data_IF_661002276501
#
_entry.id   IF_661002276501
#
_cell.length_a   1.000
_cell.length_b   1.000
_cell.length_c   1.000
_cell.angle_alpha   90.00
_cell.angle_beta   90.00
_cell.angle_gamma   90.00
#
_symmetry.space_group_name_H-M   'P 1'
#
loop_
_entity.id
_entity.type
_entity.pdbx_description
1 polymer ?
#
# COMPACT_ATOMS: atom_id res chain seq x y z
N UNK A 1 -11.65 -10.66 -1.01
CA UNK A 1 -13.36 -10.22 -0.21
C UNK A 1 -13.96 -10.65 -1.21
N UNK A 2 -14.24 -10.28 -2.09
CA UNK A 2 -15.05 -10.80 -3.32
C UNK A 2 -15.23 -12.26 -3.45
N UNK A 3 -14.10 -12.96 -4.26
CA UNK A 3 -13.82 -14.30 -4.26
C UNK A 3 -14.65 -15.06 -3.27
N UNK A 4 -14.04 -14.52 -1.85
CA UNK A 4 -14.43 -15.33 -0.64
C UNK A 4 -15.67 -14.65 0.27
N UNK A 5 -16.22 -13.80 -0.01
CA UNK A 5 -17.30 -12.81 -0.03
C UNK A 5 -17.53 -12.80 1.60
N UNK A 6 -16.00 -12.01 1.69
CA UNK A 6 -15.33 -11.30 3.28
C UNK A 6 -16.07 -9.91 3.16
N UNK A 7 -16.58 -9.62 3.98
CA UNK A 7 -17.38 -8.54 4.38
C UNK A 7 -16.47 -7.15 4.29
N UNK A 8 -16.25 -6.22 4.39
CA UNK A 8 -15.63 -4.80 4.07
C UNK A 8 -15.68 -4.15 4.99
N UNK A 9 -16.80 -4.38 6.14
CA UNK A 9 -16.98 -3.74 7.35
C UNK A 9 -15.73 -4.17 8.11
N UNK A 10 -15.34 -3.45 9.27
CA UNK A 10 -15.44 -2.01 8.95
C UNK A 10 -14.45 -0.74 8.23
N UNK A 11 -13.49 -1.77 7.56
CA UNK A 11 -12.72 -1.29 6.49
C UNK A 11 -12.08 -2.43 5.33
N UNK A 12 -12.34 -1.58 4.05
CA UNK A 12 -11.84 -2.50 3.02
C UNK A 12 -10.59 -3.21 3.35
N UNK A 13 -10.41 -4.40 3.58
CA UNK A 13 -9.11 -5.08 3.75
C UNK A 13 -8.62 -5.68 5.21
N UNK A 14 -9.34 -5.23 6.23
CA UNK A 14 -9.39 -5.46 7.88
C UNK A 14 -9.70 -7.19 7.68
N UNK A 15 -10.93 -7.23 7.29
CA UNK A 15 -11.05 -8.76 7.97
C UNK A 15 -10.02 -9.86 7.24
N UNK A 16 -9.70 -9.18 5.65
CA UNK A 16 -8.59 -9.93 4.73
C UNK A 16 -7.39 -10.39 5.97
N UNK A 17 -6.74 -8.75 6.29
CA UNK A 17 -6.03 -9.53 7.65
C UNK A 17 -6.17 -10.03 8.75
N UNK A 18 -7.40 -10.02 9.61
CA UNK A 18 -7.81 -11.02 10.55
C UNK A 18 -7.55 -12.26 9.85
N UNK A 19 -7.99 -12.56 8.71
CA UNK A 19 -8.02 -14.03 7.97
C UNK A 19 -6.55 -14.46 7.81
N UNK A 20 -5.93 -13.89 7.17
CA UNK A 20 -4.26 -14.04 6.93
C UNK A 20 -3.27 -14.21 8.26
N UNK A 21 -3.98 -13.71 9.85
CA UNK A 21 -3.14 -14.22 10.46
C UNK A 21 -3.35 -15.48 10.87
N UNK A 22 -4.30 -16.35 10.77
CA UNK A 22 -4.97 -17.64 11.27
C UNK A 22 -4.45 -18.67 9.83
N UNK A 23 -4.11 -18.18 8.68
CA UNK A 23 -3.42 -18.81 7.43
C UNK A 23 -2.31 -19.81 8.53
N UNK A 24 -1.68 -20.70 7.48
CA UNK A 24 -0.76 -21.63 7.90
C UNK A 24 -0.06 -22.36 6.63
N UNK A 25 -0.61 -21.99 5.48
CA UNK A 25 -0.12 -22.61 4.37
C UNK A 25 0.28 -21.59 3.30
N UNK A 26 1.39 -21.53 2.75
CA UNK A 26 1.40 -20.00 1.76
C UNK A 26 1.10 -21.29 0.33
N UNK A 27 0.21 -20.27 -0.36
CA UNK A 27 -0.01 -20.89 -1.71
C UNK A 27 0.73 -19.76 -3.00
N UNK A 28 1.57 -20.72 -3.65
CA UNK A 28 2.36 -20.12 -4.60
C UNK A 28 1.49 -18.77 -5.51
N UNK A 29 1.50 -17.26 -5.70
CA UNK A 29 0.52 -16.72 -5.93
C UNK A 29 1.64 -16.03 -7.44
N UNK A 30 1.40 -15.30 -8.61
CA UNK A 30 2.18 -15.03 -9.31
C UNK A 30 3.00 -13.45 -8.46
N UNK A 31 4.30 -13.42 -8.69
CA UNK A 31 5.14 -12.46 -8.28
C UNK A 31 5.48 -11.78 -9.23
N UNK A 32 4.72 -10.31 -9.17
CA UNK A 32 5.09 -9.47 -10.86
C UNK A 32 5.50 -8.28 -10.45
N UNK A 33 6.96 -7.88 -10.28
CA UNK A 33 7.43 -7.05 -10.36
C UNK A 33 8.85 -6.74 -11.54
N UNK A 34 8.52 -6.17 -12.09
CA UNK A 34 9.14 -5.00 -13.05
C UNK A 34 10.33 -3.88 -12.68
N UNK A 35 11.14 -3.82 -12.25
CA UNK A 35 11.92 -3.13 -11.76
C UNK A 35 11.60 -2.45 -10.32
N UNK A 36 11.00 -1.15 -10.72
CA UNK A 36 10.26 -0.53 -9.43
C UNK A 36 8.53 -0.33 -9.70
N UNK A 37 8.72 -1.06 -10.47
CA UNK A 37 6.78 -1.36 -10.82
C UNK A 37 6.31 -2.49 -10.21
N UNK A 38 4.94 -2.40 -10.32
CA UNK A 38 4.47 -3.68 -9.67
C UNK A 38 3.24 -3.85 -10.35
N UNK A 39 2.79 -4.73 -11.05
CA UNK A 39 1.12 -4.96 -11.49
C UNK A 39 0.58 -6.38 -10.60
N UNK A 40 -0.66 -6.06 -10.16
CA UNK A 40 -1.32 -7.21 -9.70
C UNK A 40 -3.31 -7.40 -10.46
N UNK A 41 -3.23 -6.59 -11.51
CA UNK A 41 -4.25 -7.74 -12.22
C UNK A 41 -3.92 -8.70 -12.35
N UNK A 42 -3.00 -9.26 -13.19
CA UNK A 42 -2.66 -11.26 -13.15
C UNK A 42 -2.50 -11.67 -11.67
N UNK A 43 -2.35 -11.30 -10.37
CA UNK A 43 -2.73 -12.03 -9.05
C UNK A 43 -4.67 -12.07 -8.67
N UNK A 44 -5.50 -10.77 -9.64
CA UNK A 44 -6.89 -11.32 -9.01
C UNK A 44 -7.32 -12.55 -9.48
N UNK A 45 -6.83 -12.37 -11.01
CA UNK A 45 -7.63 -13.75 -12.00
C UNK A 45 -6.95 -14.33 -11.31
N UNK A 46 -5.56 -14.97 -10.99
CA UNK A 46 -5.01 -16.29 -10.58
C UNK A 46 -5.60 -16.90 -9.26
N UNK A 47 -5.99 -15.63 -8.56
CA UNK A 47 -6.47 -16.11 -6.56
C UNK A 47 -8.23 -16.18 -7.16
N UNK A 48 -8.54 -16.05 -8.17
CA UNK A 48 -9.91 -16.28 -8.57
C UNK A 48 -9.94 -17.97 -8.89
N UNK A 49 -9.62 -18.29 -9.81
CA UNK A 49 -9.38 -19.51 -10.40
C UNK A 49 -8.80 -20.88 -9.50
N UNK A 50 -7.57 -20.01 -8.67
CA UNK A 50 -6.55 -21.00 -7.79
C UNK A 50 -7.77 -21.36 -6.56
N UNK A 51 -8.72 -20.14 -6.25
CA UNK A 51 -9.38 -20.32 -5.03
C UNK A 51 -10.49 -21.35 -5.37
N UNK A 52 -11.27 -20.98 -6.14
CA UNK A 52 -12.25 -22.31 -6.59
C UNK A 52 -11.80 -23.61 -6.83
N UNK A 53 -10.75 -23.82 -7.34
CA UNK A 53 -10.09 -25.16 -7.41
C UNK A 53 -9.66 -25.73 -5.92
N UNK A 54 -9.06 -24.86 -5.36
CA UNK A 54 -8.36 -25.46 -4.09
C UNK A 54 -9.54 -25.57 -3.21
N UNK A 55 -10.16 -24.39 -2.82
CA UNK A 55 -11.20 -24.42 -1.70
C UNK A 55 -12.15 -25.82 -2.00
N UNK A 56 -12.71 -25.87 -3.17
CA UNK A 56 -13.30 -27.15 -3.80
C UNK A 56 -13.06 -28.52 -3.30
N UNK A 57 -11.49 -28.98 -3.44
CA UNK A 57 -11.16 -29.78 -3.22
C UNK A 57 -10.39 -30.31 -1.62
N UNK A 58 -10.65 -29.13 -0.86
CA UNK A 58 -9.97 -29.28 0.50
C UNK A 58 -8.62 -29.05 0.96
N UNK A 59 -7.66 -28.33 -0.38
CA UNK A 59 -6.21 -28.54 -0.28
C UNK A 59 -5.39 -26.88 0.30
N UNK A 60 -6.78 -26.25 0.52
CA UNK A 60 -6.41 -24.81 1.22
C UNK A 60 -7.92 -23.86 1.96
N UNK A 61 -7.08 -23.55 3.10
CA UNK A 61 -8.44 -22.78 3.48
C UNK A 61 -8.65 -21.40 3.00
N UNK A 62 -9.72 -20.63 3.29
CA UNK A 62 -9.77 -19.58 2.68
C UNK A 62 -8.92 -18.06 3.60
N UNK A 63 -8.36 -18.83 5.04
CA UNK A 63 -7.25 -18.45 5.68
C UNK A 63 -6.41 -18.48 5.04
N UNK A 64 -5.93 -19.21 4.75
CA UNK A 64 -4.35 -19.44 3.86
C UNK A 64 -4.40 -18.81 2.48
N UNK A 65 -5.18 -18.59 1.58
CA UNK A 65 -5.71 -17.88 0.67
C UNK A 65 -5.42 -16.62 1.28
N UNK A 66 -5.77 -15.85 2.08
CA UNK A 66 -5.84 -13.91 2.62
C UNK A 66 -4.27 -13.98 3.02
N UNK A 67 -3.63 -15.21 3.82
CA UNK A 67 -2.22 -15.12 4.45
C UNK A 67 -1.59 -15.49 2.93
N UNK A 68 -1.81 -16.02 2.12
CA UNK A 68 -0.61 -15.89 1.12
C UNK A 68 -0.87 -14.94 0.10
N UNK A 69 -1.49 -14.39 -0.16
CA UNK A 69 -2.46 -12.75 -0.75
C UNK A 69 -1.66 -12.11 0.09
N UNK A 70 -1.39 -11.29 1.07
CA UNK A 70 -0.77 -11.01 2.07
C UNK A 70 0.55 -10.90 1.67
N UNK A 71 1.26 -11.81 2.55
CA UNK A 71 2.53 -12.19 1.68
C UNK A 71 3.47 -12.33 0.83
N UNK A 72 2.39 -12.61 -0.83
CA UNK A 72 3.38 -12.05 -1.91
C UNK A 72 3.28 -10.75 -2.45
N UNK A 73 1.78 -9.94 -2.00
CA UNK A 73 1.71 -8.59 -2.33
C UNK A 73 2.56 -7.34 -1.72
N UNK A 74 2.68 -8.01 -0.41
CA UNK A 74 3.13 -6.93 0.69
C UNK A 74 5.20 -7.31 0.48
N UNK A 75 5.45 -8.23 0.30
CA UNK A 75 7.04 -8.62 -0.21
C UNK A 75 7.34 -8.57 -1.84
N UNK A 76 6.16 -7.79 -2.59
CA UNK A 76 6.70 -7.01 -3.59
C UNK A 76 6.21 -5.56 -3.27
N UNK A 77 5.64 -5.16 -2.53
CA UNK A 77 6.07 -3.31 -2.27
C UNK A 77 7.38 -3.40 -1.16
N UNK A 78 7.98 -4.36 -0.80
CA UNK A 78 8.99 -4.20 0.28
C UNK A 78 9.82 -4.44 -0.95
N UNK A 79 9.95 -5.08 -1.96
CA UNK A 79 11.01 -5.15 -2.89
C UNK A 79 10.98 -3.68 -3.57
N UNK A 80 10.00 -3.12 -4.29
CA UNK A 80 10.22 -1.87 -5.04
C UNK A 80 10.48 -1.10 -4.08
N UNK A 81 10.11 -0.63 -2.83
CA UNK A 81 10.37 0.49 -1.74
C UNK A 81 11.74 0.47 -1.74
N UNK A 82 12.01 -1.09 -1.29
CA UNK A 82 13.71 -1.18 -1.20
C UNK A 82 14.70 -0.47 -1.72
N UNK A 83 14.43 -1.25 -3.64
CA UNK A 83 15.13 -0.79 -4.79
C UNK A 83 14.98 0.91 -4.88
N UNK A 84 13.88 1.79 -4.31
CA UNK A 84 13.47 2.78 -4.38
C UNK A 84 14.49 3.44 -3.51
N UNK A 85 14.62 2.69 -2.19
CA UNK A 85 15.39 3.53 -1.16
C UNK A 85 16.71 3.65 -1.31
N UNK A 86 17.19 2.52 -2.26
CA UNK A 86 18.83 2.17 -2.60
C UNK A 86 18.75 3.09 -4.18
N UNK A 87 17.97 3.59 -4.69
CA UNK A 87 18.12 4.37 -5.71
C UNK A 87 18.51 6.15 -5.27
N UNK A 88 17.48 6.12 -4.26
CA UNK A 88 17.29 7.87 -3.96
C UNK A 88 18.62 7.84 -2.60
N UNK A 89 19.15 6.99 -2.21
CA UNK A 89 20.21 7.43 -0.82
C UNK A 89 19.21 7.54 0.09
N UNK A 90 17.62 7.25 0.58
CA UNK A 90 17.25 7.79 1.87
C UNK A 90 16.94 6.74 2.70
N UNK A 91 17.56 6.96 3.70
CA UNK A 91 17.62 6.52 5.15
C UNK A 91 15.99 6.27 6.28
N UNK A 92 15.39 6.97 5.48
CA UNK A 92 14.03 7.01 6.05
C UNK A 92 12.77 6.31 4.69
N UNK A 93 11.78 5.72 5.40
CA UNK A 93 10.66 5.09 4.43
C UNK A 93 9.26 5.62 5.32
N UNK A 94 8.73 5.96 4.74
CA UNK A 94 7.16 6.38 5.18
C UNK A 94 5.44 6.10 4.46
N UNK A 95 5.04 5.20 5.23
CA UNK A 95 4.03 4.35 4.93
C UNK A 95 2.81 5.06 5.22
N UNK A 96 2.30 5.71 4.33
CA UNK A 96 0.92 6.27 4.32
C UNK A 96 -0.27 6.09 3.39
N UNK A 97 -1.45 6.28 3.42
CA UNK A 97 -2.62 5.30 2.32
C UNK A 97 -3.39 4.38 3.28
N UNK A 98 -4.38 3.92 3.28
CA UNK A 98 -5.35 3.00 3.76
C UNK A 98 -4.72 1.68 4.32
N UNK A 99 -4.14 1.18 2.92
CA UNK A 99 -3.45 -0.48 3.00
C UNK A 99 -2.80 0.19 3.85
N UNK A 100 -2.07 0.84 4.50
CA UNK A 100 -0.47 1.34 4.91
C UNK A 100 -0.77 1.35 6.60
N UNK A 101 -1.97 0.96 6.78
CA UNK A 101 -2.50 0.40 8.01
C UNK A 101 -2.26 -0.73 8.46
N UNK A 102 -2.12 -1.60 7.76
CA UNK A 102 -2.29 -2.85 7.93
C UNK A 102 -0.70 -3.59 8.51
N UNK A 103 -0.95 -4.13 9.84
CA UNK A 103 0.12 -4.49 10.41
C UNK A 103 1.20 -5.07 10.25
N UNK A 104 1.30 -6.31 9.21
CA UNK A 104 1.61 -7.52 8.39
C UNK A 104 2.52 -6.33 7.25
N UNK A 105 2.15 -5.48 6.69
CA UNK A 105 2.81 -4.83 6.01
C UNK A 105 4.04 -3.63 6.92
N UNK A 106 3.00 -3.18 7.82
CA UNK A 106 4.52 -2.42 8.75
C UNK A 106 5.60 -3.44 8.97
N UNK A 107 4.99 -4.63 9.86
CA UNK A 107 6.55 -5.51 10.30
C UNK A 107 7.32 -5.55 9.31
N UNK A 108 7.01 -5.72 8.00
CA UNK A 108 7.71 -6.42 6.67
C UNK A 108 8.94 -5.11 6.32
N UNK A 109 7.76 -3.84 6.40
CA UNK A 109 8.90 -2.99 5.72
C UNK A 109 9.80 -2.29 7.10
N UNK A 110 9.31 -2.66 8.00
CA UNK A 110 9.81 -2.23 9.29
C UNK A 110 11.27 -3.08 9.46
N UNK A 111 11.40 -4.74 9.51
CA UNK A 111 12.27 -5.29 9.45
C UNK A 111 13.21 -4.59 8.32
N UNK A 112 12.91 -4.13 6.85
CA UNK A 112 13.56 -4.06 5.74
C UNK A 112 14.15 -3.13 5.77
N UNK A 113 13.80 -1.97 6.85
CA UNK A 113 14.28 -0.67 7.15
C UNK A 113 15.23 -0.56 8.63
N UNK A 114 15.09 -1.41 9.08
CA UNK A 114 16.00 -2.46 10.26
C UNK A 114 17.45 -2.90 9.80
N UNK A 115 17.16 -3.94 8.92
CA UNK A 115 18.13 -4.21 8.01
C UNK A 115 19.24 -3.30 7.19
N UNK A 116 18.23 -2.53 6.39
CA UNK A 116 19.07 -1.10 6.38
C UNK A 116 20.03 -0.06 7.01
N UNK A 117 20.00 -0.23 8.31
CA UNK A 117 19.93 1.35 9.05
C UNK A 117 19.28 2.03 8.60
N UNK A 118 18.16 2.09 8.52
CA UNK A 118 16.85 3.15 7.82
C UNK A 118 15.65 3.31 9.02
N UNK A 119 14.74 4.39 8.67
CA UNK A 119 13.60 4.58 9.85
C UNK A 119 12.49 4.21 9.00
N UNK A 120 11.81 3.43 9.65
CA UNK A 120 10.35 3.14 9.53
C UNK A 120 9.63 4.89 10.18
N UNK A 121 8.43 5.30 9.47
CA UNK A 121 7.73 6.02 9.91
C UNK A 121 6.48 5.34 9.58
N UNK A 122 5.45 5.05 10.34
CA UNK A 122 3.57 4.79 10.28
C UNK A 122 2.97 5.62 10.75
N UNK A 123 2.38 6.15 9.67
CA UNK A 123 1.32 8.04 10.46
C UNK A 123 0.23 6.79 10.72
N UNK A 124 0.02 7.86 12.53
CA UNK A 124 -1.44 7.06 12.61
C UNK A 124 -2.58 6.99 11.75
N UNK A 125 -3.38 6.17 12.40
CA UNK A 125 -4.81 5.84 11.14
C UNK A 125 -5.62 7.06 10.55
N UNK A 126 -5.59 7.74 11.51
CA UNK A 126 -6.41 8.95 11.66
C UNK A 126 -5.93 10.24 10.30
N UNK A 127 -4.42 9.82 9.91
CA UNK A 127 -3.84 10.59 8.79
C UNK A 127 -3.58 9.75 7.85
N UNK A 128 -3.81 8.37 7.82
CA UNK A 128 -3.59 7.35 6.76
C UNK A 128 -4.58 8.01 5.73
N UNK A 129 -6.00 7.37 6.12
CA UNK A 129 -6.68 7.83 5.04
C UNK A 129 -7.49 8.83 4.64
N UNK A 130 -8.08 9.11 3.81
CA UNK A 130 -8.31 10.40 3.37
C UNK A 130 -9.43 11.35 3.84
N UNK A 131 -8.96 12.00 4.57
CA UNK A 131 -8.89 13.49 5.53
C UNK A 131 -8.38 14.64 5.23
N UNK A 132 -9.77 15.65 5.86
CA UNK A 132 -9.18 16.90 4.71
C UNK A 132 -7.88 18.04 5.74
N UNK A 133 -7.24 17.50 6.23
CA UNK A 133 -6.43 18.03 7.48
C UNK A 133 -4.94 18.13 6.11
N UNK A 134 -4.72 17.32 5.54
CA UNK A 134 -3.79 16.94 4.65
C UNK A 134 -4.00 17.62 3.35
N UNK A 135 -5.16 17.45 3.12
CA UNK A 135 -5.31 18.60 2.16
C UNK A 135 -4.87 20.47 3.08
N UNK A 136 -5.22 20.61 4.04
CA UNK A 136 -4.99 21.50 4.79
C UNK A 136 -3.71 21.92 5.07
N UNK A 137 -2.87 20.70 5.75
CA UNK A 137 -1.27 21.32 5.57
C UNK A 137 -1.00 21.34 4.21
N UNK A 138 -1.11 20.78 3.32
CA UNK A 138 -0.19 21.03 2.15
C UNK A 138 -0.35 22.48 1.41
N UNK A 139 -1.70 22.55 1.51
CA UNK A 139 -2.34 24.32 1.04
C UNK A 139 -1.76 25.08 1.68
N UNK A 140 -1.61 25.27 2.91
CA UNK A 140 -1.09 26.03 4.17
C UNK A 140 0.48 26.24 3.66
N UNK A 141 1.33 24.24 3.45
CA UNK A 141 2.61 24.84 2.94
C UNK A 141 2.89 25.82 2.09
N UNK A 142 2.70 25.73 0.66
CA UNK A 142 2.26 25.78 0.20
C UNK A 142 1.83 27.59 -0.11
N UNK A 143 0.81 27.82 0.38
CA UNK A 143 0.83 29.23 0.76
C UNK A 143 1.73 29.93 1.66
N UNK A 144 2.49 29.71 2.94
CA UNK A 144 3.08 30.12 3.12
C UNK A 144 4.74 30.38 2.55
N UNK A 145 4.98 29.44 1.59
CA UNK A 145 5.96 29.42 0.68
C UNK A 145 5.69 30.43 -0.42
N UNK A 146 4.77 31.31 -0.66
CA UNK A 146 3.94 31.94 -1.33
C UNK A 146 3.86 31.77 -2.73
N UNK A 147 3.08 30.56 -2.83
CA UNK A 147 2.11 29.62 -3.55
C UNK A 147 1.17 30.20 -3.44
N UNK A 148 0.20 31.32 -4.91
CA UNK A 148 -1.38 31.62 -4.47
C UNK A 148 -1.94 31.17 -5.82
N UNK A 149 -2.87 30.68 -5.67
CA UNK A 149 -3.37 30.23 -7.08
C UNK A 149 -4.83 31.18 -7.17
N UNK A 150 -4.68 31.90 -8.30
CA UNK A 150 -5.86 32.70 -9.16
C UNK A 150 -6.85 31.60 -8.96
N UNK A 151 -8.60 31.75 -9.00
CA UNK A 151 -9.65 31.75 -8.68
C UNK A 151 -9.68 30.80 -10.52
N UNK A 152 -9.27 31.60 -11.57
CA UNK A 152 -9.36 31.36 -12.45
C UNK A 152 -8.70 30.06 -12.90
N UNK A 153 -7.14 29.40 -11.81
CA UNK A 153 -6.67 28.60 -11.97
C UNK A 153 -7.35 27.48 -11.58
N UNK A 154 -7.96 27.51 -10.19
CA UNK A 154 -8.52 26.87 -9.20
C UNK A 154 -9.35 25.67 -9.77
N UNK A 155 -9.14 24.90 -11.45
CA UNK A 155 -9.74 24.25 -11.91
C UNK A 155 -9.04 22.68 -11.47
N UNK A 156 -10.44 21.67 -11.97
CA UNK A 156 -9.99 20.12 -11.65
C UNK A 156 -9.09 19.51 -12.73
N UNK A 157 -7.90 19.04 -11.87
CA UNK A 157 -7.64 17.74 -12.74
C UNK A 157 -7.69 16.70 -12.82
N UNK A 158 -8.18 15.49 -12.99
CA UNK A 158 -8.28 14.20 -12.98
C UNK A 158 -7.20 13.79 -12.98
N UNK A 159 -6.09 14.05 -13.50
CA UNK A 159 -4.82 13.45 -13.95
C UNK A 159 -3.73 13.92 -13.14
N UNK A 160 -3.87 14.49 -12.19
CA UNK A 160 -2.78 15.51 -11.50
C UNK A 160 -1.30 14.44 -11.34
N UNK A 161 -0.61 14.71 -11.94
CA UNK A 161 1.00 13.99 -11.89
C UNK A 161 1.73 14.62 -10.28
N UNK A 162 2.43 13.87 -9.77
CA UNK A 162 3.29 14.24 -8.44
C UNK A 162 4.61 15.01 -8.87
N UNK A 163 5.07 14.90 -9.85
CA UNK A 163 6.13 15.36 -10.87
C UNK A 163 5.75 17.18 -11.37
N UNK A 164 4.37 17.42 -11.83
CA UNK A 164 3.52 18.86 -12.06
C UNK A 164 3.69 19.51 -10.98
N UNK A 165 3.79 19.48 -9.75
CA UNK A 165 3.87 20.66 -8.25
C UNK A 165 4.92 20.66 -8.36
N UNK A 166 5.29 21.94 -8.70
CA UNK A 166 6.77 22.90 -8.04
C UNK A 166 6.30 22.81 -6.35
N UNK A 167 7.52 22.02 -5.70
CA UNK A 167 7.71 22.00 -4.41
C UNK A 167 8.62 23.21 -3.56
N UNK A 168 8.15 24.48 -3.30
CA UNK A 168 8.87 25.61 -3.09
C UNK A 168 9.15 25.42 -1.70
N UNK A 169 8.31 24.73 -0.56
CA UNK A 169 8.43 24.19 1.10
C UNK A 169 8.95 23.50 1.42
N UNK A 170 10.29 22.79 0.82
CA UNK A 170 11.15 21.83 1.76
C UNK A 170 12.59 22.32 1.94
N UNK A 171 12.78 23.58 1.80
CA UNK A 171 14.06 24.20 2.46
C UNK A 171 13.87 26.49 2.65
#
# INVERSE_FOLDING_TARGET
>A
ARVLKISNDPSPGYNIEQMAKKGQKLIELPYTVKGMDVSFSGILSHIEDVAHRMLSAGECTPEDLCFSLQETLFAMLVEITERAMAHTSSSEALIVGGVGCNERLQEMMGIMCRERAARLFATDERFCIDNGAMIAQAGWEMFRSGQITALEDSWITQRYRTDEVEVTWRD
#
